data_IF_854308060568
#
_entry.id   IF_854308060568
#
_cell.length_a   1.000
_cell.length_b   1.000
_cell.length_c   1.000
_cell.angle_alpha   90.00
_cell.angle_beta   90.00
_cell.angle_gamma   90.00
#
_symmetry.space_group_name_H-M   'P 1'
#
loop_
_entity.id
_entity.type
_entity.pdbx_description
1 polymer ?
#
# COMPACT_ATOMS: atom_id res chain seq x y z
N UNK A 1 6.14 -2.40 -2.36
CA UNK A 1 6.96 -1.50 -3.07
C UNK A 1 5.97 -0.14 -2.75
N UNK A 2 4.72 -0.40 -2.68
CA UNK A 2 3.81 0.50 -2.04
C UNK A 2 3.78 1.16 -0.89
N UNK A 3 4.30 0.05 0.24
CA UNK A 3 4.15 0.67 1.61
C UNK A 3 6.15 1.84 1.99
N UNK A 4 6.70 1.49 1.04
CA UNK A 4 8.00 2.28 1.24
C UNK A 4 7.84 3.80 1.24
N UNK A 5 7.03 4.34 0.01
CA UNK A 5 6.49 5.61 0.21
C UNK A 5 6.20 6.64 1.40
N UNK A 6 4.98 6.19 2.14
CA UNK A 6 4.51 6.82 3.53
C UNK A 6 5.64 6.42 4.27
N UNK A 7 6.31 5.47 4.65
CA UNK A 7 7.47 5.10 5.85
C UNK A 7 8.64 6.02 5.39
N UNK A 8 9.31 5.80 4.10
CA UNK A 8 9.71 7.35 3.98
C UNK A 8 9.71 8.65 4.06
N UNK A 9 8.34 9.34 3.69
CA UNK A 9 7.90 10.72 3.69
C UNK A 9 7.46 10.42 5.22
N UNK A 10 7.22 9.78 5.97
CA UNK A 10 6.94 9.97 7.51
C UNK A 10 7.62 10.36 8.27
N UNK A 11 8.87 9.29 8.16
CA UNK A 11 10.41 9.48 8.56
C UNK A 11 11.07 10.49 8.46
N UNK A 12 11.03 10.87 7.28
CA UNK A 12 12.11 12.16 6.66
C UNK A 12 11.31 14.19 7.49
N UNK A 13 9.95 13.84 7.55
CA UNK A 13 8.98 14.34 8.42
C UNK A 13 9.14 14.49 9.72
N UNK A 14 8.95 12.96 10.34
CA UNK A 14 9.47 13.09 11.88
C UNK A 14 10.84 13.44 12.33
N UNK A 15 11.68 13.83 11.90
CA UNK A 15 13.05 13.49 12.17
C UNK A 15 13.31 15.07 11.94
N UNK A 16 12.66 16.30 10.57
CA UNK A 16 12.20 17.31 10.46
C UNK A 16 11.69 18.05 11.51
N UNK A 17 10.71 17.23 11.77
CA UNK A 17 9.76 17.82 13.26
C UNK A 17 10.65 18.03 14.24
N UNK A 18 11.30 17.09 14.94
CA UNK A 18 12.24 17.26 15.51
C UNK A 18 13.30 17.87 15.51
N UNK A 19 14.11 18.01 14.30
CA UNK A 19 15.64 19.10 14.51
C UNK A 19 15.45 20.44 14.35
N UNK A 20 13.82 20.54 14.26
CA UNK A 20 13.22 22.28 14.08
C UNK A 20 12.31 22.88 15.02
N UNK A 21 12.00 22.18 15.96
CA UNK A 21 11.09 21.79 16.93
C UNK A 21 9.36 22.32 16.53
N UNK A 22 9.14 21.74 15.49
CA UNK A 22 8.18 22.31 14.65
C UNK A 22 7.18 20.88 14.45
N UNK A 23 5.79 21.76 15.06
CA UNK A 23 4.45 20.86 14.50
C UNK A 23 4.50 20.60 12.68
N UNK A 24 3.94 19.11 12.51
CA UNK A 24 4.06 18.13 11.45
C UNK A 24 2.54 18.10 10.85
N UNK A 25 1.85 19.08 11.57
CA UNK A 25 0.16 18.87 10.99
C UNK A 25 -0.65 17.93 10.80
N UNK A 26 -0.15 16.79 11.79
CA UNK A 26 -0.54 15.18 11.33
C UNK A 26 0.17 14.53 10.19
N UNK A 27 0.60 15.04 9.14
CA UNK A 27 1.51 14.42 8.20
C UNK A 27 2.13 13.03 8.63
N UNK A 28 2.67 13.85 9.58
CA UNK A 28 3.66 11.95 9.92
C UNK A 28 2.76 10.81 10.18
N UNK A 29 1.42 10.62 11.03
CA UNK A 29 0.56 9.72 10.81
C UNK A 29 0.09 9.51 10.20
N UNK A 30 -0.46 10.55 9.39
CA UNK A 30 -0.77 10.17 7.72
C UNK A 30 -0.38 8.85 6.70
N UNK A 31 1.33 9.29 7.03
CA UNK A 31 1.87 8.68 6.12
C UNK A 31 2.09 7.23 6.77
N UNK A 32 2.69 7.46 8.04
CA UNK A 32 2.95 5.57 8.66
C UNK A 32 1.55 5.05 8.78
N UNK A 33 0.82 5.53 8.82
CA UNK A 33 -0.67 4.78 8.64
C UNK A 33 -0.91 3.83 7.08
N UNK A 34 -0.73 5.36 6.29
CA UNK A 34 -0.77 4.93 4.60
C UNK A 34 0.01 3.51 4.53
N UNK A 35 1.67 3.82 5.28
CA UNK A 35 2.52 2.49 4.83
C UNK A 35 2.30 1.39 5.40
N UNK A 36 1.53 1.22 7.01
CA UNK A 36 1.06 0.03 7.34
C UNK A 36 -0.34 -0.26 6.38
N UNK A 37 -1.27 0.14 5.67
CA UNK A 37 -2.61 -0.06 5.18
C UNK A 37 -1.76 -0.76 3.65
N UNK A 38 -0.45 -0.40 3.11
CA UNK A 38 0.06 -1.12 2.36
C UNK A 38 0.70 -2.27 2.73
N UNK A 39 0.99 -2.45 3.64
CA UNK A 39 1.88 -3.62 4.45
C UNK A 39 0.70 -4.59 4.57
N UNK A 40 -0.69 -3.87 5.14
CA UNK A 40 -1.30 -4.97 5.36
C UNK A 40 -2.41 -5.88 3.89
N UNK A 41 -2.01 -4.89 3.26
CA UNK A 41 -2.47 -5.77 2.17
C UNK A 41 -1.82 -6.41 1.66
N UNK A 42 -0.46 -6.52 1.64
CA UNK A 42 0.54 -7.96 1.16
C UNK A 42 0.63 -8.75 1.95
N UNK A 43 0.42 -8.80 3.52
CA UNK A 43 -0.08 -10.03 4.74
C UNK A 43 -1.28 -10.55 4.69
N UNK A 44 -2.37 -10.00 3.87
CA UNK A 44 -3.59 -10.83 3.23
C UNK A 44 -3.29 -11.08 1.71
N UNK A 45 -2.83 -10.65 1.19
CA UNK A 45 -2.45 -11.70 -1.07
C UNK A 45 -1.72 -12.90 -0.06
N UNK A 46 -0.84 -12.57 0.86
CA UNK A 46 -0.01 -13.87 1.40
C UNK A 46 -0.65 -14.77 1.92
N UNK A 47 -1.78 -14.85 2.29
CA UNK A 47 -2.53 -15.75 2.89
C UNK A 47 -3.13 -17.04 2.05
N UNK A 48 -3.26 -15.94 0.87
CA UNK A 48 -4.12 -16.38 -0.36
C UNK A 48 -3.03 -17.19 -1.63
N UNK A 49 -1.97 -16.24 -1.54
CA UNK A 49 -0.76 -16.78 -2.58
C UNK A 49 0.29 -16.91 -1.55
N UNK A 50 1.33 -18.49 -1.56
CA UNK A 50 2.13 -18.37 -0.88
C UNK A 50 3.32 -18.24 -2.11
N UNK A 51 4.33 -17.23 -1.42
CA UNK A 51 5.43 -16.99 -3.02
C UNK A 51 6.18 -18.17 -2.29
N UNK A 52 7.12 -18.18 -3.63
CA UNK A 52 8.14 -18.76 -3.64
C UNK A 52 9.74 -17.91 -3.49
N UNK A 53 10.45 -19.08 -3.43
CA UNK A 53 11.94 -18.60 -3.05
C UNK A 53 12.68 -17.28 -3.49
N UNK A 54 12.22 -17.60 -5.15
CA UNK A 54 12.88 -16.16 -5.89
C UNK A 54 12.09 -15.20 -5.77
N UNK A 55 10.55 -15.45 -5.61
CA UNK A 55 9.54 -14.27 -5.97
C UNK A 55 10.37 -13.26 -4.33
N UNK A 56 10.55 -14.19 -3.57
CA UNK A 56 10.99 -13.04 -1.83
C UNK A 56 12.31 -12.45 -2.23
N UNK A 57 13.66 -13.55 -3.02
CA UNK A 57 14.71 -12.62 -3.80
C UNK A 57 14.47 -11.56 -4.70
N UNK A 58 13.59 -11.69 -5.23
CA UNK A 58 13.36 -10.12 -5.70
C UNK A 58 12.94 -9.27 -5.42
N UNK A 59 12.02 -9.34 -4.21
CA UNK A 59 11.03 -8.28 -2.99
C UNK A 59 12.27 -7.71 -2.40
N UNK A 60 13.51 -8.56 -2.05
CA UNK A 60 14.46 -7.50 -1.10
C UNK A 60 15.28 -7.13 -2.20
N UNK A 61 15.77 -7.47 -3.24
CA UNK A 61 16.57 -6.58 -4.48
C UNK A 61 15.40 -5.46 -4.82
N UNK A 62 14.35 -5.22 -5.40
CA UNK A 62 13.55 -4.27 -5.35
C UNK A 62 13.53 -3.21 -4.24
N UNK A 63 12.84 -3.85 -3.29
CA UNK A 63 12.82 -2.94 -1.88
C UNK A 63 14.34 -2.09 -1.79
N UNK A 64 15.10 -2.72 -1.87
CA UNK A 64 16.83 -2.09 -1.75
C UNK A 64 16.87 -1.41 -2.91
N UNK A 65 16.69 -1.27 -3.75
CA UNK A 65 16.62 -0.40 -4.72
C UNK A 65 15.77 0.75 -4.50
N UNK A 66 14.47 0.46 -4.70
CA UNK A 66 13.13 1.29 -4.72
C UNK A 66 13.25 2.22 -2.94
N UNK A 67 13.84 1.69 -2.35
CA UNK A 67 13.60 2.86 -0.86
C UNK A 67 15.21 3.56 -1.37
N UNK A 68 16.17 3.50 -1.55
CA UNK A 68 16.79 4.50 -1.91
C UNK A 68 16.79 5.49 -2.99
N UNK A 69 16.05 4.91 -3.80
CA UNK A 69 15.53 5.61 -4.83
C UNK A 69 14.85 6.72 -4.58
N UNK A 70 13.30 6.24 -3.73
CA UNK A 70 12.06 7.38 -3.43
C UNK A 70 13.03 7.84 -1.73
N UNK A 71 13.80 7.95 -1.20
CA UNK A 71 14.53 8.48 -0.13
C UNK A 71 14.94 9.51 -0.79
N UNK A 72 16.07 9.08 -2.01
CA UNK A 72 16.18 10.09 -2.88
C UNK A 72 15.71 11.36 -3.27
N UNK A 73 14.95 10.73 -3.95
CA UNK A 73 13.80 11.36 -4.70
C UNK A 73 13.02 12.36 -3.99
N UNK A 74 12.69 11.94 -2.26
CA UNK A 74 11.83 12.65 -1.51
C UNK A 74 12.62 13.99 -0.97
N UNK A 75 13.52 13.89 -0.70
CA UNK A 75 14.93 14.70 -0.05
C UNK A 75 15.02 15.78 -0.96
N UNK A 76 15.41 15.42 -2.14
CA UNK A 76 14.97 16.32 -3.47
C UNK A 76 13.56 17.00 -3.67
N UNK A 77 13.00 16.17 -3.72
CA UNK A 77 11.53 17.24 -4.08
C UNK A 77 10.34 15.90 -3.67
N UNK A 78 9.54 16.30 -2.03
CA UNK A 78 8.29 15.56 -2.01
C UNK A 78 7.56 15.87 -2.77
N UNK A 79 7.38 16.80 -3.54
CA UNK A 79 6.17 17.25 -4.35
C UNK A 79 6.12 16.60 -5.19
N UNK A 80 7.51 16.19 -6.13
CA UNK A 80 7.30 15.14 -7.36
C UNK A 80 6.90 13.45 -6.47
N UNK A 81 7.57 13.03 -5.53
CA UNK A 81 7.52 12.06 -4.77
C UNK A 81 6.03 11.94 -4.49
N UNK A 82 5.40 12.46 -3.82
CA UNK A 82 4.07 12.07 -3.73
C UNK A 82 3.59 12.09 -4.81
N UNK A 83 3.65 13.31 -5.92
CA UNK A 83 2.47 12.89 -7.13
C UNK A 83 3.06 11.82 -8.07
N UNK A 84 4.46 11.12 -7.74
CA UNK A 84 4.75 10.00 -8.44
C UNK A 84 3.85 8.59 -7.56
N UNK A 85 3.90 8.80 -6.50
CA UNK A 85 2.53 7.90 -5.60
C UNK A 85 1.73 8.56 -6.12
N UNK A 86 0.57 9.41 -6.17
CA UNK A 86 -0.71 9.34 -6.96
C UNK A 86 -0.71 8.91 -7.89
N UNK A 87 -0.10 8.82 -8.82
CA UNK A 87 0.06 7.81 -9.99
C UNK A 87 -0.05 6.39 -10.06
N UNK A 88 0.97 5.99 -9.29
CA UNK A 88 0.98 4.39 -8.85
C UNK A 88 -0.14 3.95 -8.33
N UNK A 89 -0.99 4.90 -7.37
CA UNK A 89 -2.67 4.73 -6.93
C UNK A 89 -3.20 4.74 -8.09
N UNK A 90 -3.33 5.58 -9.02
CA UNK A 90 -4.31 5.35 -10.25
C UNK A 90 -4.05 4.34 -10.81
N UNK A 91 -2.87 4.08 -11.01
CA UNK A 91 -2.50 2.39 -11.75
C UNK A 91 -3.35 1.18 -10.71
N UNK A 92 -3.13 1.54 -9.61
CA UNK A 92 -3.27 0.11 -8.28
C UNK A 92 -4.58 0.15 -8.70
N UNK A 93 -5.53 1.03 -8.32
CA UNK A 93 -7.19 1.38 -8.84
C UNK A 93 -8.11 0.76 -9.96
N UNK A 94 -6.66 0.89 -11.32
CA UNK A 94 -6.97 0.05 -12.32
C UNK A 94 -6.88 -1.50 -12.19
N UNK A 95 -5.92 -1.50 -11.77
CA UNK A 95 -5.22 -2.87 -12.13
C UNK A 95 -6.39 -3.95 -10.96
N UNK A 96 -6.68 -3.67 -10.01
CA UNK A 96 -8.20 -3.55 -8.84
C UNK A 96 -9.12 -3.95 -9.35
N UNK A 97 -9.71 -2.73 -10.16
CA UNK A 97 -10.60 -2.97 -11.46
C UNK A 97 -10.95 -4.09 -12.20
N UNK A 98 -9.82 -4.28 -12.73
CA UNK A 98 -9.48 -5.39 -14.15
C UNK A 98 -9.90 -7.40 -12.94
N UNK A 99 -8.99 -7.07 -11.62
CA UNK A 99 -9.20 -8.23 -10.61
C UNK A 99 -10.61 -8.33 -10.11
N UNK A 100 -11.34 -7.51 -10.09
CA UNK A 100 -12.60 -7.19 -9.80
C UNK A 100 -13.44 -7.76 -11.31
N UNK A 101 -12.66 -7.73 -12.59
CA UNK A 101 -13.89 -8.63 -13.32
C UNK A 101 -13.34 -9.60 -13.64
N UNK A 102 -12.11 -10.06 -13.37
CA UNK A 102 -11.52 -11.51 -13.27
C UNK A 102 -12.49 -12.49 -12.38
N UNK A 103 -12.93 -12.10 -11.60
CA UNK A 103 -13.78 -12.61 -10.17
C UNK A 103 -14.72 -12.92 -10.55
N UNK A 104 -15.30 -11.25 -11.10
CA UNK A 104 -16.85 -11.64 -11.48
C UNK A 104 -16.91 -12.64 -12.99
N UNK A 105 -16.07 -12.49 -13.62
CA UNK A 105 -16.57 -14.21 -15.20
C UNK A 105 -15.63 -15.13 -14.37
N UNK A 106 -15.63 -15.46 -13.31
CA UNK A 106 -14.85 -16.65 -12.43
C UNK A 106 -13.80 -17.12 -13.00
N UNK A 107 -13.13 -16.57 -14.03
CA UNK A 107 -11.64 -16.65 -14.31
C UNK A 107 -10.64 -16.74 -13.24
N UNK A 108 -10.78 -15.87 -11.68
CA UNK A 108 -10.29 -16.22 -10.67
C UNK A 108 -11.35 -16.70 -9.97
N UNK A 109 -10.74 -17.79 -8.71
CA UNK A 109 -12.12 -18.43 -7.58
C UNK A 109 -11.77 -17.39 -6.36
N UNK A 110 -13.21 -16.98 -6.70
CA UNK A 110 -13.64 -16.18 -5.11
C UNK A 110 -13.94 -16.95 -4.06
N UNK A 111 -12.45 -16.88 -3.66
CA UNK A 111 -12.66 -17.66 -2.10
C UNK A 111 -12.84 -17.09 -0.53
N UNK A 112 -13.26 -17.88 0.19
CA UNK A 112 -13.60 -17.07 1.48
C UNK A 112 -12.31 -16.16 1.94
N UNK A 113 -12.69 -14.99 2.40
CA UNK A 113 -11.64 -13.58 2.76
C UNK A 113 -10.54 -13.98 3.91
N UNK A 114 -9.29 -13.68 4.04
CA UNK A 114 -8.51 -14.23 5.12
C UNK A 114 -9.07 -13.76 6.14
N UNK A 115 -8.85 -14.35 7.63
CA UNK A 115 -9.06 -14.02 8.84
C UNK A 115 -8.19 -12.59 9.06
N UNK A 116 -7.32 -12.38 8.63
CA UNK A 116 -6.47 -11.09 8.91
C UNK A 116 -7.72 -9.72 8.46
N UNK A 117 -7.78 -10.17 6.88
CA UNK A 117 -8.52 -9.02 6.49
C UNK A 117 -9.56 -9.02 6.81
N UNK A 118 -10.54 -9.80 7.71
CA UNK A 118 -11.43 -9.47 8.18
C UNK A 118 -11.31 -8.88 9.44
N UNK A 119 -10.72 -9.07 9.96
CA UNK A 119 -10.53 -8.17 11.61
C UNK A 119 -9.85 -6.90 11.09
N UNK A 120 -8.88 -6.76 10.33
CA UNK A 120 -8.62 -5.50 9.85
C UNK A 120 -9.56 -4.51 9.51
N UNK A 121 -9.82 -4.79 8.21
CA UNK A 121 -11.38 -4.15 7.33
C UNK A 121 -12.28 -4.06 7.81
N UNK A 122 -12.72 -5.21 8.92
CA UNK A 122 -13.93 -5.53 9.85
C UNK A 122 -15.03 -5.89 8.61
N UNK A 123 -14.42 -6.83 8.15
CA UNK A 123 -15.68 -7.24 7.52
C UNK A 123 -16.53 -8.17 7.81
N UNK A 124 -18.27 -8.38 7.23
CA UNK A 124 -18.46 -9.69 7.27
C UNK A 124 -17.91 -11.28 7.67
N UNK A 125 -18.62 -11.80 8.35
CA UNK A 125 -17.52 -13.27 8.63
C UNK A 125 -17.90 -14.05 6.86
N UNK A 126 -18.83 -13.75 6.40
CA UNK A 126 -18.96 -14.80 5.47
C UNK A 126 -18.43 -14.04 4.05
N UNK A 127 -17.41 -12.45 4.47
CA UNK A 127 -16.85 -12.18 3.13
C UNK A 127 -16.02 -12.92 2.44
N UNK A 128 -15.80 -12.64 1.25
CA UNK A 128 -15.24 -12.88 0.21
C UNK A 128 -13.73 -12.79 -0.52
N UNK A 129 -13.06 -13.08 -1.24
CA UNK A 129 -11.99 -12.37 -1.98
C UNK A 129 -12.33 -11.24 -2.67
N UNK A 130 -13.40 -11.31 -3.32
CA UNK A 130 -13.78 -9.80 -4.11
C UNK A 130 -13.99 -8.82 -3.12
N UNK A 131 -14.87 -9.15 -2.06
CA UNK A 131 -15.13 -7.84 -0.90
C UNK A 131 -13.88 -7.17 -0.42
N UNK A 132 -12.61 -8.17 -0.09
CA UNK A 132 -11.03 -7.53 -0.04
C UNK A 132 -10.80 -7.09 -1.10
N UNK A 133 -10.82 -7.20 -1.91
CA UNK A 133 -10.42 -6.60 -2.85
C UNK A 133 -10.86 -5.38 -3.22
N UNK A 134 -12.57 -5.16 -2.88
CA UNK A 134 -13.08 -4.08 -3.05
C UNK A 134 -12.59 -3.12 -2.22
N UNK A 135 -12.53 -3.29 -0.71
CA UNK A 135 -11.97 -2.55 0.15
C UNK A 135 -10.61 -1.91 -0.03
N UNK A 136 -9.23 -2.83 -0.62
CA UNK A 136 -8.05 -2.78 -1.08
C UNK A 136 -8.03 -1.43 -1.79
N UNK A 137 -8.99 -1.83 -2.80
CA UNK A 137 -9.32 -0.87 -4.18
C UNK A 137 -9.52 0.74 -3.58
N UNK A 138 -9.99 0.55 -2.36
CA UNK A 138 -11.22 2.05 -1.89
C UNK A 138 -9.85 2.49 -0.96
N UNK A 139 -9.01 1.89 -0.30
CA UNK A 139 -7.67 2.42 0.36
C UNK A 139 -6.83 3.14 -0.99
N UNK A 140 -6.85 2.46 -1.88
CA UNK A 140 -5.22 2.82 -3.16
C UNK A 140 -6.44 4.05 -3.76
N UNK A 141 -7.48 4.54 -3.81
CA UNK A 141 -8.82 5.62 -4.02
C UNK A 141 -8.11 6.35 -3.02
N UNK A 142 -7.98 6.09 -1.58
CA UNK A 142 -7.84 7.65 -0.25
C UNK A 142 -6.42 8.12 -0.45
N UNK A 143 -5.37 7.32 -0.85
CA UNK A 143 -3.82 6.85 -0.97
C UNK A 143 -3.62 8.06 -1.88
N UNK A 144 -4.40 7.69 -2.98
CA UNK A 144 -4.07 8.52 -4.69
C UNK A 144 -4.50 9.96 -4.33
N UNK A 145 -5.47 9.50 -3.32
CA UNK A 145 -5.98 11.82 -3.43
C UNK A 145 -5.46 12.42 -1.55
N UNK A 146 -4.69 11.51 -1.50
CA UNK A 146 -3.92 12.07 -0.33
C UNK A 146 -2.58 12.88 -0.54
N UNK A 147 -2.29 12.12 -1.74
CA UNK A 147 -0.56 12.16 -2.32
C UNK A 147 -0.62 13.37 -3.53
#
# INVERSE_FOLDING_TARGET
>A
VAAVPGMVGGMLLHCKSLRRFEHSGGWIRVLLEEAENERMHLMTFMEVAKPRWYERALVFAVQGIFWNFYFVAYVISPKVAHRAVGYLEEEAIHSYNEFIKELDSGNIPNVPAPAIAIDYWRLAPDSTLRDVVMVVRADEAHHRDVN
#
